data_IF_699191988440
#
_entry.id   IF_699191988440
#
_cell.length_a   1.000
_cell.length_b   1.000
_cell.length_c   1.000
_cell.angle_alpha   90.00
_cell.angle_beta   90.00
_cell.angle_gamma   90.00
#
_symmetry.space_group_name_H-M   'P 1'
#
loop_
_entity.id
_entity.type
_entity.pdbx_description
1 polymer ?
#
# COMPACT_ATOMS: atom_id res chain seq x y z
N UNK A 1 6.44 -3.12 5.01
CA UNK A 1 5.19 -1.83 4.55
C UNK A 1 4.09 -1.77 5.47
N UNK A 2 3.83 -2.93 6.57
CA UNK A 2 2.46 -1.89 7.70
C UNK A 2 3.17 -1.04 8.73
N UNK A 3 3.88 -1.47 9.42
CA UNK A 3 4.29 -0.42 10.69
C UNK A 3 5.21 0.42 9.64
N UNK A 4 6.22 -0.03 9.37
CA UNK A 4 7.17 1.18 8.45
C UNK A 4 6.77 1.89 7.54
N UNK A 5 5.82 1.48 6.67
CA UNK A 5 4.68 2.47 5.73
C UNK A 5 4.11 3.56 6.37
N UNK A 6 3.05 2.97 7.12
CA UNK A 6 2.50 3.60 7.78
C UNK A 6 3.46 5.02 8.64
N UNK A 7 4.52 4.65 9.34
CA UNK A 7 5.44 5.83 9.83
C UNK A 7 6.28 6.72 9.22
N UNK A 8 6.40 5.84 7.89
CA UNK A 8 7.19 6.94 6.96
C UNK A 8 6.11 7.79 6.14
N UNK A 9 5.00 7.50 5.52
CA UNK A 9 4.06 8.45 5.44
C UNK A 9 3.49 9.85 6.08
N UNK A 10 3.19 9.04 7.60
CA UNK A 10 3.22 10.04 8.77
C UNK A 10 4.26 10.88 8.58
N UNK A 11 5.26 10.81 8.57
CA UNK A 11 6.55 11.54 8.91
C UNK A 11 6.59 12.45 8.02
N UNK A 12 6.78 11.94 6.72
CA UNK A 12 6.51 12.78 5.49
C UNK A 12 6.09 13.71 5.26
N UNK A 13 4.66 13.57 5.53
CA UNK A 13 3.66 14.13 5.26
C UNK A 13 3.10 15.13 6.14
N UNK A 14 3.52 14.68 7.25
CA UNK A 14 3.82 15.69 8.63
C UNK A 14 4.75 16.89 8.37
N UNK A 15 6.02 16.34 8.10
CA UNK A 15 7.04 17.11 7.51
C UNK A 15 6.52 18.48 6.07
N UNK A 16 5.93 17.61 5.28
CA UNK A 16 5.20 18.43 4.08
C UNK A 16 4.29 19.56 4.23
N UNK A 17 3.57 19.01 5.26
CA UNK A 17 2.67 19.98 5.84
C UNK A 17 2.93 21.20 6.47
N UNK A 18 3.82 20.76 7.76
CA UNK A 18 4.39 22.03 8.15
C UNK A 18 5.33 22.78 7.16
N UNK A 19 5.90 22.68 6.58
CA UNK A 19 6.68 23.27 5.74
C UNK A 19 5.61 24.43 4.47
N UNK A 20 4.61 23.68 4.15
CA UNK A 20 3.34 24.48 3.55
C UNK A 20 3.20 25.87 4.42
N UNK A 21 2.60 25.35 5.69
CA UNK A 21 2.54 25.87 7.00
C UNK A 21 3.20 27.42 7.40
N UNK A 22 4.69 26.96 7.17
CA UNK A 22 5.65 28.21 7.57
C UNK A 22 5.70 28.90 6.57
N UNK A 23 6.06 28.31 5.07
CA UNK A 23 6.02 29.30 4.23
C UNK A 23 4.94 30.50 4.09
N UNK A 24 3.39 29.94 4.26
CA UNK A 24 2.20 30.52 4.72
C UNK A 24 2.25 31.79 5.28
N UNK A 25 2.91 31.71 6.83
CA UNK A 25 3.02 32.24 7.69
C UNK A 25 4.15 33.66 7.15
N UNK A 26 5.31 33.10 6.88
CA UNK A 26 6.16 33.80 6.28
C UNK A 26 5.72 34.95 4.80
N UNK A 27 4.49 34.54 4.24
CA UNK A 27 4.40 35.45 3.29
C UNK A 27 2.74 36.42 3.83
N UNK A 28 2.63 35.77 4.83
CA UNK A 28 1.26 36.55 5.59
C UNK A 28 1.91 37.36 6.58
N UNK A 29 2.67 37.35 6.95
CA UNK A 29 3.61 38.00 8.40
C UNK A 29 2.19 38.12 9.32
N UNK A 30 1.86 37.10 9.54
CA UNK A 30 0.13 36.65 10.43
C UNK A 30 0.39 35.01 10.98
N UNK A 31 0.38 35.11 12.07
CA UNK A 31 0.02 33.52 12.91
C UNK A 31 -1.62 33.46 12.56
N UNK A 32 -1.44 31.80 11.50
CA UNK A 32 -2.48 31.21 11.04
C UNK A 32 -2.83 30.32 11.96
N UNK A 33 -2.25 29.85 12.78
CA UNK A 33 -2.48 28.85 14.43
C UNK A 33 -4.02 28.41 14.81
N UNK A 34 -5.39 29.58 14.30
CA UNK A 34 -6.23 29.58 15.13
C UNK A 34 -7.44 29.48 14.07
N UNK A 35 -7.19 28.99 12.62
CA UNK A 35 -8.22 28.45 12.17
C UNK A 35 -8.73 27.45 10.61
N UNK A 36 -9.88 27.12 10.89
CA UNK A 36 -10.07 25.90 10.88
C UNK A 36 -9.42 24.86 9.50
N UNK A 37 -8.58 25.32 9.24
CA UNK A 37 -7.17 24.97 8.53
C UNK A 37 -6.34 24.04 9.23
N UNK A 38 -6.02 24.68 10.23
CA UNK A 38 -5.43 23.51 11.13
C UNK A 38 -5.63 22.46 11.80
N UNK A 39 -6.64 22.36 11.70
CA UNK A 39 -7.01 20.60 12.17
C UNK A 39 -7.11 19.69 10.58
N UNK A 40 -7.36 20.07 9.17
CA UNK A 40 -7.13 19.45 8.77
C UNK A 40 -5.74 19.03 8.39
N UNK A 41 -4.93 20.06 8.45
CA UNK A 41 -3.30 19.43 8.79
C UNK A 41 -3.37 18.62 9.93
N UNK A 42 -3.83 17.61 10.70
CA UNK A 42 -3.29 16.90 11.37
C UNK A 42 -4.14 15.58 11.80
N UNK A 43 -5.16 15.27 10.57
CA UNK A 43 -6.11 14.20 10.56
C UNK A 43 -5.73 13.81 9.63
N UNK A 44 -5.49 14.32 8.11
CA UNK A 44 -5.31 13.82 7.09
C UNK A 44 -3.85 13.20 6.72
N UNK A 45 -2.46 13.50 7.76
CA UNK A 45 -1.49 12.54 7.70
C UNK A 45 -1.30 11.21 8.36
N UNK A 46 -2.54 11.31 9.60
CA UNK A 46 -2.85 9.77 10.59
C UNK A 46 -3.77 9.03 9.18
N UNK A 47 -4.81 9.79 8.19
CA UNK A 47 -5.69 8.97 8.05
C UNK A 47 -4.71 8.16 6.60
N UNK A 48 -3.98 8.90 6.03
CA UNK A 48 -2.85 8.53 5.14
C UNK A 48 -2.05 7.44 5.74
N UNK A 49 -1.49 7.50 6.84
CA UNK A 49 -0.69 6.47 7.38
C UNK A 49 -1.35 5.27 7.72
N UNK A 50 -2.72 5.23 8.44
CA UNK A 50 -3.55 4.23 8.73
C UNK A 50 -3.77 3.31 7.58
N UNK A 51 -4.17 4.24 6.39
CA UNK A 51 -4.64 3.48 4.89
C UNK A 51 -3.43 2.70 4.31
N UNK A 52 -2.22 3.25 4.51
CA UNK A 52 -1.22 2.32 4.09
C UNK A 52 -0.39 1.71 4.59
N UNK A 53 -0.70 1.66 6.13
CA UNK A 53 0.08 0.78 7.26
C UNK A 53 -1.36 -0.31 7.02
N UNK A 54 -2.85 -0.20 6.99
CA UNK A 54 -3.71 -1.13 7.11
C UNK A 54 -4.02 -1.85 5.64
N UNK A 55 -3.97 -1.50 4.61
CA UNK A 55 -4.00 -1.84 3.01
C UNK A 55 -2.82 -3.37 3.00
N UNK A 56 -1.53 -3.10 3.32
CA UNK A 56 -0.71 -4.42 3.19
C UNK A 56 -1.06 -5.55 4.15
N UNK A 57 -1.66 -5.46 5.04
CA UNK A 57 -2.23 -6.41 6.02
C UNK A 57 -3.67 -7.02 5.73
N UNK A 58 -4.42 -6.53 5.23
CA UNK A 58 -5.45 -6.85 4.54
C UNK A 58 -5.36 -7.35 3.55
N UNK A 59 -4.75 -7.11 2.57
CA UNK A 59 -3.83 -7.62 1.51
C UNK A 59 -3.11 -9.25 2.15
N UNK A 60 -2.57 -8.86 2.53
CA UNK A 60 -1.86 -10.31 3.48
C UNK A 60 -2.92 -11.02 4.27
N UNK A 61 -3.70 -11.15 5.53
CA UNK A 61 -4.65 -11.68 5.18
C UNK A 61 -5.65 -12.08 4.07
N UNK A 62 -5.82 -11.62 3.47
CA UNK A 62 -7.08 -12.50 1.96
C UNK A 62 -5.60 -13.23 0.86
N UNK A 63 -4.84 -13.01 1.02
CA UNK A 63 -3.55 -13.97 0.61
C UNK A 63 -3.85 -15.46 1.58
N UNK A 64 -3.82 -15.36 2.98
CA UNK A 64 -3.50 -16.57 3.88
C UNK A 64 -5.15 -17.08 3.80
N UNK A 65 -6.08 -16.49 3.26
CA UNK A 65 -7.52 -17.29 3.36
C UNK A 65 -7.78 -18.48 3.04
N UNK A 66 -7.04 -18.76 1.40
CA UNK A 66 -7.14 -20.19 1.28
C UNK A 66 -6.70 -21.33 1.51
N UNK A 67 -5.45 -20.74 2.28
CA UNK A 67 -4.48 -21.56 2.98
C UNK A 67 -5.52 -22.08 4.74
N UNK A 68 -6.65 -21.04 5.09
CA UNK A 68 -6.83 -21.33 6.51
C UNK A 68 -7.81 -21.91 6.41
N UNK A 69 -8.62 -22.21 4.99
CA UNK A 69 -9.91 -22.90 4.73
C UNK A 69 -9.21 -24.29 4.38
N UNK A 70 -8.13 -24.54 4.01
CA UNK A 70 -7.49 -25.55 3.76
C UNK A 70 -7.37 -26.58 5.33
N UNK A 71 -6.78 -25.68 5.96
CA UNK A 71 -6.32 -26.34 7.61
C UNK A 71 -7.65 -26.26 8.14
N UNK A 72 -8.54 -25.70 7.89
CA UNK A 72 -9.93 -25.77 8.44
C UNK A 72 -10.71 -27.05 7.84
N UNK A 73 -10.00 -27.78 7.00
CA UNK A 73 -10.37 -29.11 6.42
C UNK A 73 -11.58 -28.70 5.44
N UNK A 74 -11.83 -27.71 4.60
CA UNK A 74 -12.42 -27.66 3.51
C UNK A 74 -11.81 -27.79 2.31
N UNK A 75 -11.98 -28.63 1.87
CA UNK A 75 -11.39 -29.33 0.24
C UNK A 75 -11.67 -27.96 -0.56
N UNK A 76 -10.92 -27.48 -0.96
CA UNK A 76 -10.66 -26.77 -2.44
C UNK A 76 -10.30 -27.55 -3.24
N UNK A 77 -11.40 -26.20 -4.45
CA UNK A 77 -10.85 -27.56 -6.16
C UNK A 77 -9.24 -27.34 -6.62
N UNK A 78 -8.32 -26.63 -6.14
CA UNK A 78 -6.98 -26.50 -6.45
C UNK A 78 -6.26 -26.39 -5.52
N UNK A 79 -4.66 -26.88 -4.72
CA UNK A 79 -4.23 -26.71 -3.98
C UNK A 79 -3.79 -25.55 -3.11
N UNK A 80 -4.34 -25.81 -1.77
CA UNK A 80 -4.32 -24.16 -1.34
C UNK A 80 -3.45 -22.82 -1.67
N UNK A 81 -1.54 -23.54 -1.76
CA UNK A 81 -0.79 -23.06 -2.59
C UNK A 81 -1.48 -22.20 -3.60
N UNK A 82 -1.25 -23.39 -4.64
CA UNK A 82 -1.82 -22.54 -6.07
C UNK A 82 -3.02 -21.16 -5.15
N UNK A 83 -4.31 -21.67 -4.62
CA UNK A 83 -4.77 -20.46 -4.62
C UNK A 83 -4.27 -19.53 -3.65
N UNK A 84 -3.95 -19.76 -3.10
CA UNK A 84 -3.01 -18.55 -2.68
C UNK A 84 -2.16 -17.53 -3.52
N UNK A 85 -1.24 -17.75 -4.42
CA UNK A 85 -0.48 -17.42 -5.48
C UNK A 85 -1.71 -16.77 -6.25
N UNK A 86 -2.92 -17.77 -6.62
CA UNK A 86 -3.74 -16.56 -7.67
C UNK A 86 -4.33 -16.01 -6.82
N UNK A 87 -5.22 -15.67 -5.84
CA UNK A 87 -5.21 -14.34 -4.71
C UNK A 87 -4.03 -13.18 -4.73
N UNK A 88 -2.87 -13.71 -4.22
CA UNK A 88 -1.95 -12.77 -4.35
C UNK A 88 -1.65 -11.82 -5.54
N UNK A 89 -2.23 -12.62 -6.53
CA UNK A 89 -1.63 -12.01 -8.51
C UNK A 89 -2.87 -11.50 -8.46
N UNK A 90 -4.11 -12.04 -8.45
CA UNK A 90 -5.25 -10.82 -8.47
C UNK A 90 -5.09 -9.48 -7.71
N UNK A 91 -5.19 -9.66 -6.27
CA UNK A 91 -4.35 -8.60 -5.14
C UNK A 91 -3.41 -7.19 -5.64
N UNK A 92 -2.28 -8.03 -6.56
CA UNK A 92 -1.31 -7.22 -6.84
C UNK A 92 -2.18 -6.50 -8.38
N UNK A 93 -2.39 -7.31 -9.36
CA UNK A 93 -3.06 -6.45 -10.59
C UNK A 93 -4.63 -6.22 -10.61
N UNK A 94 -5.06 -6.13 -9.11
CA UNK A 94 -6.32 -5.17 -9.13
C UNK A 94 -5.89 -3.63 -8.34
N UNK A 95 -5.08 -3.84 -7.45
CA UNK A 95 -4.17 -2.75 -7.49
C UNK A 95 -3.57 -1.81 -8.10
N UNK A 96 -2.90 -2.70 -9.35
CA UNK A 96 -2.22 -2.10 -9.97
C UNK A 96 -3.21 -1.28 -11.12
N UNK A 97 -4.69 -1.91 -11.44
CA UNK A 97 -5.81 -1.68 -12.37
C UNK A 97 -6.15 0.00 -11.38
N UNK A 98 -6.18 -0.32 -10.31
CA UNK A 98 -7.03 0.55 -9.48
C UNK A 98 -5.54 2.02 -9.69
N UNK A 99 -4.99 2.22 -9.51
CA UNK A 99 -4.10 3.03 -9.39
C UNK A 99 -3.65 3.86 -10.95
N UNK A 100 -3.77 3.03 -12.01
CA UNK A 100 -3.78 3.31 -13.49
C UNK A 100 -5.17 4.09 -13.64
N UNK A 101 -6.09 3.91 -12.91
CA UNK A 101 -7.57 4.26 -13.13
C UNK A 101 -7.11 5.49 -12.35
N UNK A 102 -7.18 5.74 -11.45
CA UNK A 102 -6.81 6.95 -10.59
C UNK A 102 -6.21 7.93 -11.86
N UNK A 103 -4.75 7.23 -11.64
CA UNK A 103 -3.61 8.07 -12.95
C UNK A 103 -4.16 8.63 -13.93
N UNK A 104 -5.06 8.52 -14.65
CA UNK A 104 -5.88 8.75 -15.76
C UNK A 104 -4.79 8.32 -17.04
N UNK A 105 -4.18 6.61 -16.55
CA UNK A 105 -3.67 5.78 -17.54
C UNK A 105 -4.15 4.83 -17.87
N UNK A 106 -3.79 4.03 -18.81
CA UNK A 106 -4.24 2.42 -19.13
C UNK A 106 -4.44 1.70 -18.16
N UNK A 107 -5.45 1.44 -17.58
CA UNK A 107 -5.87 0.81 -16.63
C UNK A 107 -5.21 -1.18 -17.07
N UNK A 108 -5.15 -1.08 -17.59
CA UNK A 108 -4.69 -2.31 -18.36
C UNK A 108 -3.56 -2.94 -18.60
N UNK A 109 -2.86 -1.63 -18.84
CA UNK A 109 -1.25 -1.97 -18.90
C UNK A 109 -0.78 -1.71 -17.29
N UNK A 110 -1.33 -0.55 -16.79
CA UNK A 110 -0.98 -0.09 -15.05
C UNK A 110 -0.93 -1.43 -14.44
N UNK A 111 -2.19 -2.44 -14.49
CA UNK A 111 -2.51 -3.98 -13.63
C UNK A 111 -1.18 -4.99 -14.73
N UNK A 112 -1.02 -4.84 -15.59
CA UNK A 112 0.41 -5.54 -16.32
C UNK A 112 1.80 -5.30 -15.74
N UNK A 113 1.83 -4.31 -15.85
CA UNK A 113 3.29 -3.80 -15.11
C UNK A 113 3.10 -3.79 -13.99
N UNK A 114 2.59 -3.96 -13.23
CA UNK A 114 2.42 -3.99 -11.34
C UNK A 114 2.80 -5.54 -11.54
N UNK A 115 1.85 -6.59 -12.14
CA UNK A 115 1.97 -7.40 -12.48
C UNK A 115 3.76 -8.16 -12.68
N UNK A 116 4.00 -7.93 -13.75
CA UNK A 116 5.13 -8.09 -14.04
C UNK A 116 6.77 -7.42 -13.26
N UNK A 117 6.35 -6.07 -12.24
CA UNK A 117 7.38 -6.19 -11.39
C UNK A 117 7.12 -7.05 -10.35
N UNK A 118 5.88 -7.24 -9.72
CA UNK A 118 5.48 -7.80 -9.03
C UNK A 118 6.27 -9.61 -8.75
N UNK A 119 6.42 -10.46 -9.45
CA UNK A 119 6.90 -11.39 -10.56
C UNK A 119 8.32 -11.04 -10.84
N UNK A 120 9.22 -10.15 -11.24
CA UNK A 120 10.40 -9.90 -10.99
C UNK A 120 10.67 -10.01 -9.59
N UNK A 121 10.45 -9.49 -8.86
CA UNK A 121 10.59 -9.17 -7.50
C UNK A 121 10.66 -10.59 -6.45
N UNK A 122 9.74 -11.30 -7.00
CA UNK A 122 9.82 -12.59 -6.15
C UNK A 122 10.90 -13.25 -7.11
N UNK A 123 10.83 -12.93 -8.75
CA UNK A 123 12.26 -13.77 -8.94
C UNK A 123 13.36 -13.89 -8.57
N UNK A 124 13.85 -12.53 -8.37
CA UNK A 124 15.25 -11.97 -7.10
C UNK A 124 15.46 -12.28 -6.24
N UNK A 125 14.60 -12.42 -5.67
CA UNK A 125 14.08 -13.09 -3.90
C UNK A 125 14.51 -14.47 -4.36
N UNK A 126 14.00 -15.21 -4.94
CA UNK A 126 14.16 -16.63 -5.34
C UNK A 126 15.62 -17.02 -5.35
N UNK A 127 16.10 -15.95 -6.24
CA UNK A 127 17.44 -16.28 -6.83
C UNK A 127 18.68 -15.83 -6.07
N UNK A 128 18.51 -14.68 -4.80
CA UNK A 128 19.27 -14.43 -3.93
C UNK A 128 19.10 -15.27 -2.96
N UNK A 129 17.81 -15.89 -2.54
CA UNK A 129 17.17 -16.80 -1.01
C UNK A 129 18.12 -17.97 -1.64
N UNK A 130 17.62 -18.71 -3.04
CA UNK A 130 18.05 -19.92 -3.21
C UNK A 130 19.49 -19.92 -3.36
N UNK A 131 20.37 -19.15 -3.76
CA UNK A 131 21.80 -19.13 -3.98
C UNK A 131 22.21 -19.27 -2.32
N UNK A 132 21.56 -19.06 -1.56
CA UNK A 132 22.04 -19.01 -0.21
C UNK A 132 22.11 -20.65 0.67
N UNK A 133 21.31 -21.51 0.22
CA UNK A 133 21.19 -22.87 0.30
C UNK A 133 21.88 -23.89 -0.61
#
# INVERSE_FOLDING_TARGET
MGVSGASSAYVSETAERRRELSELEGAMVADLEKSLHGDAVRWVPLLIGLVNGSAPLIISVLILVPLWLARAGISLPLSPLYAAIIVALLSAFLLGVYLGRIAGTSWLLSGVRTLSIALVTAALIYLFTGSSA
#
